data_IF_608830351882
#
_entry.id   IF_608830351882
#
_cell.length_a   1.000
_cell.length_b   1.000
_cell.length_c   1.000
_cell.angle_alpha   90.00
_cell.angle_beta   90.00
_cell.angle_gamma   90.00
#
_symmetry.space_group_name_H-M   'P 1'
#
loop_
_entity.id
_entity.type
_entity.pdbx_description
1 polymer ?
#
# COMPACT_ATOMS: atom_id res chain seq x y z
N UNK A 1 -9.83 -8.38 31.67
CA UNK A 1 -8.68 -9.24 31.36
C UNK A 1 -8.08 -8.70 30.03
N UNK A 2 -6.79 -9.05 30.21
CA UNK A 2 -6.12 -9.44 28.69
C UNK A 2 -6.62 -10.47 27.82
N UNK A 3 -6.71 -10.43 26.62
CA UNK A 3 -7.81 -11.36 26.06
C UNK A 3 -6.27 -12.02 24.78
N UNK A 4 -5.84 -11.08 24.09
CA UNK A 4 -4.66 -10.98 23.68
C UNK A 4 -3.37 -9.93 23.51
N UNK A 5 -2.40 -9.98 23.46
CA UNK A 5 -1.81 -8.77 22.52
C UNK A 5 -1.03 -9.37 21.28
N UNK A 6 -1.00 -8.28 20.14
CA UNK A 6 -0.13 -8.32 19.20
C UNK A 6 0.81 -7.33 18.56
N UNK A 7 1.74 -8.46 18.15
CA UNK A 7 3.06 -7.15 17.45
C UNK A 7 2.30 -5.93 16.68
N UNK A 8 2.83 -4.72 16.56
CA UNK A 8 2.44 -3.57 15.33
C UNK A 8 3.58 -4.79 14.11
N UNK A 9 2.01 -4.84 12.48
CA UNK A 9 3.38 -4.88 11.64
C UNK A 9 4.74 -4.35 11.17
N UNK A 10 4.84 -3.40 11.60
CA UNK A 10 5.85 -2.45 10.82
C UNK A 10 6.51 -1.87 12.69
N UNK A 11 7.82 -2.50 12.44
CA UNK A 11 8.74 -1.51 13.93
C UNK A 11 8.32 -2.62 15.18
N UNK A 12 8.52 -1.75 16.39
CA UNK A 12 8.72 -2.05 17.43
C UNK A 12 7.28 -1.62 18.23
N UNK A 13 6.60 -2.27 18.52
CA UNK A 13 4.96 -2.31 18.90
C UNK A 13 3.90 -3.27 19.49
N UNK A 14 3.22 -2.91 20.22
CA UNK A 14 1.90 -3.90 20.44
C UNK A 14 0.98 -3.11 20.69
N UNK A 15 -0.25 -4.19 20.46
CA UNK A 15 -1.80 -3.68 20.71
C UNK A 15 -2.08 -4.72 21.58
N UNK A 16 -2.44 -4.20 23.13
CA UNK A 16 -3.25 -5.38 24.27
C UNK A 16 -4.61 -4.92 24.08
N UNK A 17 -5.26 -6.06 24.18
CA UNK A 17 -6.54 -5.96 24.05
C UNK A 17 -7.28 -6.72 25.21
N UNK A 18 -8.44 -5.76 25.21
CA UNK A 18 -8.90 -5.94 26.46
C UNK A 18 -10.16 -6.38 26.75
N UNK A 19 -10.57 -6.97 27.82
CA UNK A 19 -12.01 -7.38 28.36
C UNK A 19 -12.25 -7.17 29.49
N UNK A 20 -12.47 -5.83 29.88
CA UNK A 20 -13.05 -5.03 31.26
C UNK A 20 -14.16 -6.26 31.89
N UNK A 21 -13.51 -6.47 33.51
CA UNK A 21 -15.08 -7.31 34.15
C UNK A 21 -16.32 -6.53 34.44
N UNK A 22 -17.48 -7.17 34.24
CA UNK A 22 -18.25 -6.03 34.91
C UNK A 22 -18.29 -5.04 36.24
N UNK A 23 -18.84 -3.81 35.94
CA UNK A 23 -18.16 -3.06 37.17
C UNK A 23 -17.05 -2.11 36.99
N UNK A 24 -16.03 -2.34 35.93
CA UNK A 24 -14.99 -2.19 35.90
C UNK A 24 -14.91 -0.59 35.79
N UNK A 25 -14.65 0.77 36.17
CA UNK A 25 -14.79 2.38 35.88
C UNK A 25 -13.35 2.45 35.06
N UNK A 26 -12.57 2.05 35.41
CA UNK A 26 -10.84 2.72 35.06
C UNK A 26 -9.83 1.07 34.93
N UNK A 27 -9.45 1.17 34.03
CA UNK A 27 -7.92 0.74 33.81
C UNK A 27 -7.16 0.88 33.83
N UNK A 28 -5.62 0.73 34.62
CA UNK A 28 -4.09 0.65 34.09
C UNK A 28 -3.55 -0.66 33.39
N UNK A 29 -2.61 -0.16 32.44
CA UNK A 29 -1.63 -1.70 32.02
C UNK A 29 -0.65 -1.36 31.99
N UNK A 30 0.30 -1.96 32.75
CA UNK A 30 1.54 -2.05 33.03
C UNK A 30 2.51 -3.19 32.00
N UNK A 31 3.60 -2.84 31.83
CA UNK A 31 4.33 -3.19 30.94
C UNK A 31 6.21 -3.57 31.78
N UNK A 32 6.27 -5.15 31.58
CA UNK A 32 7.63 -5.44 31.93
C UNK A 32 8.31 -6.13 31.02
N UNK A 33 9.68 -6.40 30.74
CA UNK A 33 10.34 -7.17 30.61
C UNK A 33 10.12 -9.08 30.99
N UNK A 34 10.28 -8.92 32.43
CA UNK A 34 9.69 -10.15 32.78
C UNK A 34 8.29 -10.47 32.89
N UNK A 35 7.72 -11.44 33.84
CA UNK A 35 6.01 -11.66 34.30
C UNK A 35 6.43 -11.75 35.74
N UNK A 36 6.69 -10.34 36.18
CA UNK A 36 6.53 -9.81 37.22
C UNK A 36 6.25 -7.94 37.60
N UNK A 37 5.07 -7.83 38.04
CA UNK A 37 4.45 -6.76 38.46
C UNK A 37 4.18 -6.47 40.00
N UNK A 38 4.39 -7.27 41.12
CA UNK A 38 4.70 -6.84 42.44
C UNK A 38 5.48 -5.32 42.70
N UNK A 39 5.14 -4.89 43.33
CA UNK A 39 6.05 -3.70 44.43
C UNK A 39 7.56 -3.73 44.45
N UNK A 40 7.92 -2.94 43.55
CA UNK A 40 9.38 -2.71 43.69
C UNK A 40 9.90 -3.18 42.20
N UNK A 41 8.75 -3.55 41.05
CA UNK A 41 9.50 -4.07 40.13
C UNK A 41 9.40 -2.89 39.20
N UNK A 42 10.50 -3.41 38.12
CA UNK A 42 10.67 -2.29 37.53
C UNK A 42 9.39 -1.90 36.29
N UNK A 43 8.17 -2.16 36.09
CA UNK A 43 6.94 -2.53 35.30
C UNK A 43 6.46 -0.88 35.00
N UNK A 44 6.60 -0.67 34.17
CA UNK A 44 5.93 0.69 33.48
C UNK A 44 4.51 0.73 33.21
N UNK A 45 4.48 1.80 33.66
CA UNK A 45 2.75 2.19 33.14
C UNK A 45 2.47 2.43 31.75
N UNK A 46 1.89 1.78 30.98
CA UNK A 46 1.55 2.73 29.58
C UNK A 46 0.39 3.01 29.23
N UNK A 47 -0.48 3.29 30.04
CA UNK A 47 -2.04 3.19 30.24
C UNK A 47 -2.63 3.49 31.50
N UNK A 48 -3.49 4.36 31.29
CA UNK A 48 -4.72 4.70 32.31
C UNK A 48 -5.75 5.34 31.65
N UNK A 49 -7.05 4.17 31.33
CA UNK A 49 -8.14 5.10 31.13
C UNK A 49 -9.09 3.77 30.93
N UNK A 50 -10.20 4.38 30.10
CA UNK A 50 -11.20 3.01 29.95
C UNK A 50 -11.35 2.50 28.53
N UNK A 51 -10.17 2.76 27.39
CA UNK A 51 -9.87 2.15 26.24
C UNK A 51 -10.20 0.82 26.34
N UNK A 52 -10.59 0.16 25.21
CA UNK A 52 -10.33 -1.80 25.05
C UNK A 52 -9.32 -2.11 24.28
N UNK A 53 -8.75 -0.84 23.32
CA UNK A 53 -7.28 -1.62 23.34
C UNK A 53 -6.57 -0.62 23.47
N UNK A 54 -4.94 -1.16 23.94
CA UNK A 54 -4.19 0.07 24.22
C UNK A 54 -2.75 -0.26 23.21
N UNK A 55 -2.39 0.87 22.82
CA UNK A 55 -1.55 0.66 21.90
C UNK A 55 -0.45 1.25 22.29
N UNK A 56 0.98 0.43 22.78
CA UNK A 56 2.09 0.47 23.20
C UNK A 56 3.21 0.79 22.07
N UNK A 57 4.01 2.02 21.67
CA UNK A 57 4.77 1.96 21.13
C UNK A 57 5.95 2.45 21.31
N UNK A 58 5.98 2.88 22.47
CA UNK A 58 7.38 3.55 23.50
C UNK A 58 8.45 2.65 24.29
N UNK A 59 9.56 3.12 23.63
CA UNK A 59 10.82 2.39 24.20
C UNK A 59 10.73 0.45 24.25
N UNK A 60 9.96 0.25 23.04
CA UNK A 60 9.98 -1.49 23.17
C UNK A 60 11.23 -1.57 21.85
N UNK A 61 11.95 -2.81 21.96
CA UNK A 61 12.94 -3.37 21.46
C UNK A 61 12.38 -4.67 20.06
N UNK A 62 12.67 -4.59 19.44
CA UNK A 62 12.14 -5.90 18.73
C UNK A 62 13.21 -6.91 18.40
N UNK A 63 12.45 -8.46 19.23
CA UNK A 63 12.91 -9.70 19.65
C UNK A 63 13.27 -9.51 20.97
N UNK A 64 13.05 -8.54 21.71
CA UNK A 64 12.32 -8.92 23.05
C UNK A 64 10.94 -9.32 23.61
N UNK A 65 10.72 -10.39 24.44
CA UNK A 65 9.53 -10.29 25.09
C UNK A 65 8.93 -9.65 25.99
N UNK A 66 8.12 -8.67 26.01
CA UNK A 66 7.11 -7.62 27.01
C UNK A 66 6.11 -8.27 27.68
N UNK A 67 5.62 -8.47 28.83
CA UNK A 67 4.54 -9.07 29.48
C UNK A 67 3.95 -7.81 29.81
N UNK A 68 2.81 -8.03 29.78
CA UNK A 68 1.62 -6.79 29.80
C UNK A 68 0.47 -7.42 31.07
N UNK A 69 0.34 -6.42 31.99
CA UNK A 69 -0.44 -6.54 33.20
C UNK A 69 -1.57 -5.42 33.10
N UNK A 70 -2.66 -6.15 33.39
CA UNK A 70 -3.92 -4.75 33.87
C UNK A 70 -4.40 -4.88 35.25
N UNK A 71 -4.66 -3.55 35.51
CA UNK A 71 -4.89 -3.83 36.96
C UNK A 71 -6.45 -2.85 36.69
N UNK A 72 -7.63 -3.40 37.04
CA UNK A 72 -9.23 -2.73 36.87
C UNK A 72 -9.24 -1.85 38.50
N UNK A 73 -9.71 -0.89 37.90
CA UNK A 73 -10.81 -0.18 39.33
C UNK A 73 -12.19 -0.01 39.43
N UNK A 74 -12.40 -0.57 40.44
CA UNK A 74 -14.53 -0.69 40.74
C UNK A 74 -15.13 0.28 41.93
N UNK A 75 -14.43 1.69 41.95
CA UNK A 75 -14.60 2.75 42.80
C UNK A 75 -14.03 2.27 44.08
N UNK A 76 -13.50 1.66 44.45
CA UNK A 76 -13.12 1.32 46.05
C UNK A 76 -11.28 0.38 45.78
N UNK A 77 -10.80 -0.30 44.98
CA UNK A 77 -9.63 -0.69 45.14
C UNK A 77 -9.18 -1.28 43.55
N UNK A 78 -7.65 -1.10 43.36
CA UNK A 78 -7.22 -1.63 41.96
C UNK A 78 -7.08 -3.27 41.87
N UNK A 79 -7.62 -4.04 41.11
CA UNK A 79 -7.54 -5.36 41.28
C UNK A 79 -6.65 -5.98 40.04
N UNK A 80 -5.83 -6.63 40.63
CA UNK A 80 -4.40 -6.79 39.55
C UNK A 80 -4.19 -8.71 39.73
N UNK A 81 -5.47 -9.24 39.67
CA UNK A 81 -5.81 -10.71 39.85
C UNK A 81 -5.66 -11.35 38.59
N UNK A 82 -5.56 -10.80 37.60
CA UNK A 82 -5.23 -10.81 36.13
C UNK A 82 -4.13 -11.40 35.94
N UNK A 83 -4.08 -12.82 34.92
CA UNK A 83 -2.39 -13.38 34.42
C UNK A 83 -2.18 -12.13 33.41
N UNK A 84 -0.88 -11.82 33.80
CA UNK A 84 -0.10 -11.38 32.28
C UNK A 84 -0.35 -11.70 31.15
N UNK A 85 -0.15 -11.03 29.49
CA UNK A 85 -0.17 -11.66 28.59
C UNK A 85 1.54 -10.79 28.03
N UNK A 86 1.91 -12.17 27.06
CA UNK A 86 3.66 -11.47 26.57
C UNK A 86 2.83 -11.33 24.76
N UNK A 87 4.46 -10.50 24.51
CA UNK A 87 4.32 -10.30 22.91
C UNK A 87 5.86 -9.90 22.76
N UNK A 88 6.13 -10.54 21.56
CA UNK A 88 7.66 -10.55 21.14
C UNK A 88 7.34 -9.31 20.12
N UNK A 89 7.53 -7.93 20.14
CA UNK A 89 7.64 -7.03 18.93
C UNK A 89 8.57 -7.72 17.60
N UNK A 90 8.45 -7.20 16.06
CA UNK A 90 8.83 -7.75 15.40
C UNK A 90 8.62 -6.67 14.17
N UNK A 91 9.36 -6.53 12.77
CA UNK A 91 8.81 -6.49 11.52
C UNK A 91 8.10 -7.99 10.73
N UNK A 92 7.06 -7.78 10.63
CA UNK A 92 5.96 -9.24 9.83
C UNK A 92 5.42 -9.08 8.53
N UNK A 93 5.50 -8.07 7.95
CA UNK A 93 4.83 -7.59 7.18
C UNK A 93 5.43 -7.69 5.98
N UNK A 94 4.18 -7.86 4.67
CA UNK A 94 4.25 -7.98 3.40
C UNK A 94 3.71 -6.56 2.79
N UNK A 95 4.62 -6.31 1.79
CA UNK A 95 3.67 -5.48 0.39
C UNK A 95 2.84 -6.10 -0.19
N UNK A 96 1.35 -5.76 -0.03
CA UNK A 96 -0.04 -6.22 -1.19
C UNK A 96 -0.07 -5.35 -1.89
N UNK A 97 0.64 -4.00 -2.04
CA UNK A 97 0.36 -3.37 -2.89
C UNK A 97 0.46 -3.62 -4.91
N UNK A 98 -0.48 -2.91 -5.53
CA UNK A 98 0.04 -3.03 -7.08
C UNK A 98 0.83 -1.63 -7.09
N UNK A 99 1.55 -2.23 -8.23
CA UNK A 99 2.59 -1.09 -9.08
C UNK A 99 1.76 -0.54 -10.30
N UNK A 100 1.05 0.49 -10.61
CA UNK A 100 0.38 0.46 -11.33
C UNK A 100 1.12 1.10 -13.11
N UNK A 101 2.25 1.77 -12.43
CA UNK A 101 2.97 1.74 -13.19
C UNK A 101 3.79 0.76 -14.12
N UNK A 102 4.40 0.08 -13.09
CA UNK A 102 5.09 -1.28 -13.72
C UNK A 102 4.02 -2.04 -14.53
N UNK A 103 2.68 -1.98 -14.09
CA UNK A 103 1.89 -2.93 -14.61
C UNK A 103 1.90 -2.14 -16.59
N UNK A 104 1.36 -0.68 -16.40
CA UNK A 104 0.91 -0.10 -17.55
C UNK A 104 1.83 -0.11 -18.23
N UNK A 105 3.27 -0.09 -17.71
CA UNK A 105 4.31 0.19 -18.71
C UNK A 105 4.45 -1.08 -19.35
N UNK A 106 4.76 -2.72 -18.92
CA UNK A 106 4.38 -3.83 -19.36
C UNK A 106 3.54 -4.19 -20.37
N UNK A 107 2.27 -3.83 -20.04
CA UNK A 107 1.18 -3.70 -20.71
C UNK A 107 1.43 -3.30 -22.75
N UNK A 108 1.96 -2.24 -22.35
CA UNK A 108 2.37 -1.03 -23.59
C UNK A 108 2.79 -1.72 -23.91
N UNK A 109 4.45 -2.24 -23.83
CA UNK A 109 5.71 -2.79 -24.39
C UNK A 109 5.30 -3.72 -24.97
N UNK A 110 4.94 -4.71 -24.41
CA UNK A 110 4.39 -6.29 -25.16
C UNK A 110 3.28 -5.77 -26.44
N UNK A 111 2.53 -4.42 -26.72
CA UNK A 111 1.92 -4.37 -27.27
C UNK A 111 2.60 -3.80 -28.69
N UNK A 112 2.96 -2.28 -27.85
CA UNK A 112 3.88 -2.14 -29.15
C UNK A 112 5.21 -2.99 -29.46
N UNK A 113 5.76 -3.92 -28.96
CA UNK A 113 6.51 -4.97 -29.86
C UNK A 113 5.18 -5.82 -30.55
N UNK A 114 4.41 -6.17 -30.71
CA UNK A 114 3.46 -7.11 -31.17
C UNK A 114 3.27 -5.96 -32.62
N UNK A 115 3.01 -4.67 -32.28
CA UNK A 115 2.70 -3.76 -33.28
C UNK A 115 4.06 -3.52 -33.95
N UNK A 116 4.89 -3.19 -33.92
CA UNK A 116 6.56 -3.30 -34.71
C UNK A 116 6.21 -4.58 -35.67
N UNK A 117 6.25 -5.88 -35.00
CA UNK A 117 6.44 -7.53 -35.38
C UNK A 117 5.52 -7.67 -36.80
N UNK A 118 4.14 -6.79 -36.19
CA UNK A 118 3.18 -7.35 -37.35
C UNK A 118 3.28 -6.14 -38.75
N UNK A 119 4.30 -4.75 -38.48
CA UNK A 119 4.38 -3.89 -39.32
C UNK A 119 3.07 -2.89 -38.90
N UNK A 120 2.67 -2.87 -38.17
CA UNK A 120 1.80 -1.59 -38.01
C UNK A 120 2.45 -0.45 -37.69
N UNK A 121 2.98 -0.60 -36.51
CA UNK A 121 4.32 0.54 -36.26
C UNK A 121 5.47 0.36 -36.75
N UNK A 122 6.21 1.31 -37.17
CA UNK A 122 7.83 1.08 -37.40
C UNK A 122 8.72 1.63 -36.74
N UNK A 123 9.76 1.25 -36.06
CA UNK A 123 10.70 2.13 -35.21
C UNK A 123 12.28 1.37 -36.24
N UNK A 124 12.96 2.56 -36.19
CA UNK A 124 14.35 1.81 -36.77
C UNK A 124 15.22 1.12 -35.95
N UNK A 125 15.09 0.57 -34.72
CA UNK A 125 15.33 -0.43 -33.48
C UNK A 125 14.73 -1.93 -33.86
N UNK A 126 13.34 -1.57 -34.48
CA UNK A 126 12.47 -2.53 -34.58
C UNK A 126 11.87 -2.15 -33.69
N UNK A 127 11.87 -2.17 -32.21
CA UNK A 127 11.00 -1.85 -30.88
C UNK A 127 10.82 -0.42 -30.51
N UNK A 128 9.65 -0.26 -30.16
CA UNK A 128 9.13 1.40 -29.25
C UNK A 128 9.97 1.24 -27.86
N UNK A 129 10.26 1.81 -27.81
CA UNK A 129 10.50 1.76 -25.92
C UNK A 129 9.57 2.35 -24.78
N UNK A 130 9.40 1.09 -23.70
CA UNK A 130 8.59 1.99 -23.08
C UNK A 130 9.51 2.14 -21.57
N UNK A 131 9.70 3.34 -20.98
CA UNK A 131 10.34 4.17 -20.38
C UNK A 131 9.43 4.10 -18.90
N UNK A 132 9.94 4.45 -17.96
CA UNK A 132 9.48 4.73 -16.81
C UNK A 132 9.73 6.47 -16.38
N UNK A 133 10.98 6.95 -16.99
CA UNK A 133 10.63 8.40 -17.10
C UNK A 133 11.15 9.04 -18.04
N UNK A 134 10.80 10.24 -18.14
CA UNK A 134 10.97 10.96 -19.59
C UNK A 134 12.60 10.66 -20.15
N UNK A 135 12.24 10.93 -21.77
CA UNK A 135 13.84 10.37 -22.22
C UNK A 135 14.33 11.43 -22.37
N UNK A 136 16.33 10.93 -22.40
CA UNK A 136 17.34 12.08 -23.15
C UNK A 136 17.40 12.20 -24.35
N UNK A 137 16.66 13.08 -25.01
CA UNK A 137 16.43 12.77 -26.44
C UNK A 137 17.91 12.64 -26.99
N UNK A 138 19.01 13.22 -26.38
CA UNK A 138 20.01 12.53 -27.65
C UNK A 138 20.57 11.23 -27.22
N UNK A 139 20.12 10.47 -26.16
CA UNK A 139 20.40 8.61 -25.78
C UNK A 139 19.54 7.85 -26.29
N UNK A 140 18.17 8.30 -26.73
CA UNK A 140 17.28 7.42 -26.97
C UNK A 140 16.58 7.88 -28.58
N UNK A 141 16.59 6.49 -29.50
CA UNK A 141 15.77 6.71 -30.80
C UNK A 141 14.02 6.92 -30.74
N UNK A 142 13.80 7.49 -31.45
CA UNK A 142 12.57 8.18 -31.57
C UNK A 142 11.77 7.41 -32.68
N UNK A 143 10.46 7.21 -32.39
CA UNK A 143 9.35 7.42 -31.33
C UNK A 143 9.36 6.60 -30.35
N UNK A 144 9.57 7.11 -28.99
CA UNK A 144 9.38 6.10 -27.50
C UNK A 144 8.58 6.69 -27.00
N UNK A 145 7.52 5.73 -26.09
CA UNK A 145 6.86 6.32 -25.10
C UNK A 145 7.20 6.09 -23.45
N UNK A 146 6.65 6.62 -22.82
CA UNK A 146 7.24 6.77 -20.93
C UNK A 146 5.50 6.43 -20.45
N UNK A 147 5.69 6.07 -19.54
CA UNK A 147 5.01 5.67 -18.55
C UNK A 147 5.60 6.34 -17.44
N UNK A 148 4.82 7.55 -16.50
CA UNK A 148 5.25 8.19 -15.34
C UNK A 148 4.27 8.25 -14.25
N UNK A 149 4.51 8.03 -13.08
CA UNK A 149 3.86 8.35 -11.78
C UNK A 149 3.83 9.82 -11.63
N UNK A 150 2.81 10.45 -11.73
CA UNK A 150 2.22 12.21 -11.41
C UNK A 150 1.96 11.89 -9.74
N UNK A 151 1.14 11.22 -9.64
CA UNK A 151 1.02 11.43 -8.25
C UNK A 151 0.24 9.82 -7.95
N UNK A 152 0.39 9.43 -6.36
CA UNK A 152 0.13 8.60 -5.29
C UNK A 152 -0.69 9.24 -4.41
N UNK A 153 -2.12 9.52 -4.36
CA UNK A 153 -2.87 10.47 -2.68
C UNK A 153 -3.52 9.09 -1.99
N UNK A 154 -3.59 9.12 -0.99
CA UNK A 154 -4.14 7.98 -0.25
C UNK A 154 -5.59 8.82 -0.60
N UNK A 155 -6.66 8.04 -0.91
CA UNK A 155 -7.88 8.83 -0.68
C UNK A 155 -8.85 8.52 0.62
N UNK A 156 -8.82 6.32 0.50
CA UNK A 156 -9.65 5.85 1.54
C UNK A 156 -8.50 5.33 2.42
N UNK A 157 -9.39 4.73 3.77
CA UNK A 157 -8.71 3.75 4.33
C UNK A 157 -9.06 2.61 3.56
N UNK A 158 -8.08 1.48 3.29
CA UNK A 158 -8.46 0.32 2.70
C UNK A 158 -8.35 -0.23 3.83
N UNK A 159 -9.59 -0.49 4.50
CA UNK A 159 -9.84 -1.92 5.53
C UNK A 159 -10.31 -3.04 5.00
N UNK A 160 -9.46 -4.19 4.87
CA UNK A 160 -9.95 -5.75 4.22
C UNK A 160 -10.96 -6.11 4.71
N UNK A 161 -11.38 -7.21 4.09
CA UNK A 161 -12.27 -8.06 4.64
C UNK A 161 -12.31 -7.81 6.06
N UNK A 162 -13.87 -7.75 6.47
CA UNK A 162 -14.18 -6.89 7.72
C UNK A 162 -13.79 -7.82 9.15
N UNK A 163 -13.13 -8.80 8.90
CA UNK A 163 -12.67 -10.14 9.73
C UNK A 163 -11.03 -10.10 9.95
N UNK A 164 -10.40 -9.27 9.34
CA UNK A 164 -8.77 -9.59 9.45
C UNK A 164 -7.91 -8.06 9.77
N UNK A 165 -7.65 -7.92 11.23
CA UNK A 165 -6.72 -7.00 11.51
C UNK A 165 -5.49 -7.11 10.95
N UNK A 166 -4.93 -7.86 10.19
CA UNK A 166 -3.90 -8.76 9.23
C UNK A 166 -3.65 -7.35 8.01
N UNK A 167 -4.33 -6.59 7.98
CA UNK A 167 -4.39 -5.96 6.63
C UNK A 167 -4.18 -4.39 7.09
N UNK A 168 -3.77 -3.67 6.64
CA UNK A 168 -3.47 -2.11 6.58
C UNK A 168 -3.57 -1.68 5.32
N UNK A 169 -3.88 -0.34 4.71
CA UNK A 169 -3.75 0.21 3.50
C UNK A 169 -4.74 1.34 3.32
N UNK A 170 -4.52 1.89 2.01
CA UNK A 170 -5.17 2.76 1.51
C UNK A 170 -5.74 2.43 0.34
N UNK A 171 -7.15 2.56 -0.13
CA UNK A 171 -7.27 3.26 -1.22
C UNK A 171 -6.60 3.86 -2.34
N UNK A 172 -5.81 4.26 -3.05
CA UNK A 172 -4.97 5.52 -3.49
C UNK A 172 -5.51 5.91 -5.05
N UNK A 173 -5.84 6.90 -4.49
CA UNK A 173 -5.99 7.83 -6.15
C UNK A 173 -4.45 7.80 -6.77
N UNK A 174 -4.28 7.03 -8.19
CA UNK A 174 -3.35 7.03 -8.67
C UNK A 174 -3.32 7.82 -10.06
N UNK A 175 -2.17 8.65 -10.39
CA UNK A 175 -1.93 9.50 -11.69
C UNK A 175 -1.12 9.11 -12.56
N UNK A 176 -1.19 8.46 -13.03
CA UNK A 176 0.21 8.45 -14.20
C UNK A 176 0.08 9.40 -15.84
N UNK A 177 1.10 9.40 -15.91
CA UNK A 177 1.11 10.21 -17.25
C UNK A 177 1.84 9.80 -18.13
N UNK A 178 1.41 9.14 -19.37
CA UNK A 178 1.86 8.03 -20.56
C UNK A 178 1.94 9.58 -21.31
N UNK A 179 3.37 9.38 -21.84
CA UNK A 179 3.65 10.59 -23.04
C UNK A 179 4.17 9.80 -23.95
N UNK A 180 4.12 9.89 -25.22
CA UNK A 180 4.07 9.49 -27.03
C UNK A 180 5.34 11.08 -27.28
N UNK A 181 6.56 10.34 -27.65
CA UNK A 181 7.73 10.82 -28.03
C UNK A 181 7.90 10.80 -29.38
N UNK A 182 7.61 11.83 -30.77
CA UNK A 182 7.90 11.70 -31.85
C UNK A 182 8.53 12.99 -32.30
N UNK A 183 9.39 12.42 -33.65
CA UNK A 183 10.17 13.12 -34.31
C UNK A 183 9.44 13.61 -35.92
N UNK A 184 9.17 12.21 -36.36
CA UNK A 184 8.72 12.62 -37.88
C UNK A 184 7.22 13.70 -37.97
N UNK A 185 6.89 14.24 -36.77
CA UNK A 185 5.79 14.54 -37.52
C UNK A 185 4.54 14.30 -36.93
N UNK A 186 3.39 15.44 -37.31
CA UNK A 186 1.79 14.97 -36.47
C UNK A 186 1.05 13.78 -36.83
N UNK A 187 1.41 13.31 -38.02
CA UNK A 187 1.29 11.66 -38.34
C UNK A 187 1.54 10.78 -37.37
N UNK A 188 2.84 10.65 -37.17
CA UNK A 188 3.47 9.73 -36.48
C UNK A 188 3.02 9.71 -34.79
N UNK A 189 2.63 10.77 -34.75
CA UNK A 189 2.20 11.42 -33.03
C UNK A 189 1.21 10.49 -33.14
N UNK A 190 0.04 10.96 -34.15
CA UNK A 190 -1.29 10.39 -34.57
C UNK A 190 -1.30 8.71 -34.00
N UNK A 191 -0.56 7.81 -34.89
CA UNK A 191 -0.45 7.18 -35.34
C UNK A 191 -0.19 6.31 -34.20
N UNK A 192 0.67 6.85 -32.90
CA UNK A 192 1.26 5.81 -32.37
C UNK A 192 0.47 6.38 -31.02
N UNK A 193 0.05 7.54 -30.68
CA UNK A 193 -1.03 8.16 -29.92
C UNK A 193 -2.11 6.87 -30.12
N UNK A 194 -3.01 6.55 -31.50
CA UNK A 194 -4.42 5.58 -31.60
C UNK A 194 -3.47 4.32 -30.94
N UNK A 195 -2.88 4.14 -31.56
CA UNK A 195 -1.77 2.98 -30.83
C UNK A 195 -1.63 2.64 -29.54
N UNK A 196 -1.29 3.39 -28.42
CA UNK A 196 -1.22 3.62 -27.51
C UNK A 196 -2.99 3.91 -26.42
N UNK A 197 -3.86 4.21 -27.06
CA UNK A 197 -4.96 4.67 -26.28
C UNK A 197 -5.71 2.68 -27.17
N UNK A 198 -5.44 2.38 -28.16
CA UNK A 198 -6.01 1.43 -28.14
C UNK A 198 -5.53 -0.01 -27.15
N UNK A 199 -4.67 0.23 -26.99
CA UNK A 199 -3.48 -0.87 -26.00
C UNK A 199 -4.33 -0.83 -24.45
N UNK A 200 -4.27 0.69 -24.13
CA UNK A 200 -4.92 0.88 -22.50
C UNK A 200 -5.87 0.07 -22.63
N UNK A 201 -6.95 0.51 -23.82
CA UNK A 201 -8.57 -0.14 -23.86
C UNK A 201 -8.32 -1.71 -23.81
N UNK A 202 -7.94 -2.17 -24.59
CA UNK A 202 -7.12 -3.74 -24.77
C UNK A 202 -7.30 -4.53 -23.52
N UNK A 203 -6.19 -3.75 -22.68
CA UNK A 203 -5.64 -4.13 -21.43
C UNK A 203 -6.63 -3.87 -20.15
N UNK A 204 -7.87 -3.14 -20.48
CA UNK A 204 -8.49 -3.12 -19.28
C UNK A 204 -9.10 -4.08 -18.05
N UNK A 205 -9.15 -5.06 -18.78
CA UNK A 205 -9.80 -6.33 -17.89
C UNK A 205 -8.41 -6.91 -17.18
N UNK A 206 -7.53 -6.66 -17.65
CA UNK A 206 -6.01 -7.42 -16.81
C UNK A 206 -5.82 -5.85 -16.03
N UNK A 207 -5.82 -5.09 -16.03
CA UNK A 207 -5.77 -3.45 -15.30
C UNK A 207 -6.87 -3.76 -14.23
N UNK A 208 -8.05 -4.48 -14.18
CA UNK A 208 -9.32 -4.67 -13.09
C UNK A 208 -8.82 -5.75 -12.40
N UNK A 209 -8.31 -6.86 -13.01
CA UNK A 209 -8.05 -8.15 -12.64
C UNK A 209 -6.98 -7.64 -11.55
N UNK A 210 -6.19 -7.03 -12.03
CA UNK A 210 -4.69 -6.72 -11.22
C UNK A 210 -4.94 -5.40 -9.69
N UNK A 211 -6.36 -5.01 -9.87
CA UNK A 211 -6.99 -4.45 -8.41
C UNK A 211 -7.14 -2.82 -9.09
N UNK A 212 -6.65 -2.91 -10.18
CA UNK A 212 -7.25 -0.94 -10.66
C UNK A 212 -8.29 -0.60 -11.24
N UNK A 213 -8.55 -0.20 -10.28
CA UNK A 213 -10.59 0.30 -9.87
C UNK A 213 -10.90 1.96 -10.49
N UNK A 214 -12.08 1.99 -10.48
CA UNK A 214 -12.66 3.41 -11.54
C UNK A 214 -11.09 4.04 -12.88
N UNK A 215 -11.37 2.72 -13.42
CA UNK A 215 -10.10 3.92 -15.21
C UNK A 215 -10.67 4.55 -15.43
N UNK A 216 -10.13 5.72 -15.29
CA UNK A 216 -9.89 7.53 -16.55
C UNK A 216 -9.00 7.68 -17.30
N UNK A 217 -8.89 7.81 -18.39
CA UNK A 217 -8.07 7.88 -19.37
C UNK A 217 -8.47 9.19 -20.08
N UNK A 218 -7.59 10.71 -19.95
CA UNK A 218 -7.93 11.63 -20.51
C UNK A 218 -6.64 12.10 -21.46
N UNK A 219 -6.47 12.76 -22.45
CA UNK A 219 -6.21 13.18 -23.69
C UNK A 219 -5.28 14.18 -24.24
N UNK A 220 -4.48 14.81 -24.30
CA UNK A 220 -3.63 16.01 -25.00
C UNK A 220 -2.80 15.66 -25.68
N UNK A 221 -2.51 17.12 -27.12
CA UNK A 221 -1.68 16.94 -27.60
C UNK A 221 -0.45 17.99 -27.60
N UNK A 222 0.92 18.15 -27.58
CA UNK A 222 1.40 19.22 -27.99
C UNK A 222 2.90 18.88 -28.57
N UNK A 223 3.25 20.02 -29.04
CA UNK A 223 4.82 20.27 -29.72
C UNK A 223 5.75 21.21 -28.59
N UNK A 224 6.88 20.74 -28.79
CA UNK A 224 7.89 21.12 -28.17
C UNK A 224 8.51 21.75 -29.59
N UNK A 225 8.80 23.06 -29.86
CA UNK A 225 10.09 23.06 -31.09
C UNK A 225 10.91 23.87 -30.51
N UNK A 226 10.71 24.20 -29.32
CA UNK A 226 11.92 26.14 -28.99
C UNK A 226 12.82 25.02 -28.17
N UNK A 227 12.39 24.13 -27.37
CA UNK A 227 12.74 23.35 -26.17
C UNK A 227 13.81 22.45 -26.63
N UNK A 228 13.98 21.83 -27.83
CA UNK A 228 14.78 20.78 -27.58
C UNK A 228 15.69 21.10 -29.28
N UNK A 229 16.43 20.79 -29.63
CA UNK A 229 17.40 20.76 -30.51
C UNK A 229 16.81 20.49 -32.42
N UNK A 230 15.86 19.77 -32.27
CA UNK A 230 14.91 19.45 -33.04
C UNK A 230 13.65 19.30 -32.69
N UNK A 231 12.30 19.55 -33.61
CA UNK A 231 10.93 19.48 -33.06
C UNK A 231 10.34 18.01 -32.50
N UNK A 232 9.56 18.41 -31.51
CA UNK A 232 9.57 17.13 -30.83
C UNK A 232 7.95 17.38 -30.55
N UNK A 233 7.22 15.99 -31.26
CA UNK A 233 5.32 15.96 -30.94
C UNK A 233 5.25 14.62 -29.83
N UNK A 234 4.46 15.63 -28.73
CA UNK A 234 3.99 14.92 -27.55
C UNK A 234 2.56 14.56 -27.90
N UNK A 235 2.59 13.32 -27.38
CA UNK A 235 1.10 13.04 -26.85
C UNK A 235 0.79 12.75 -25.74
N UNK A 236 -0.07 13.17 -24.93
CA UNK A 236 -0.24 13.41 -23.19
C UNK A 236 -1.29 12.32 -23.20
N UNK A 237 -1.38 10.82 -22.60
CA UNK A 237 -2.47 10.28 -21.68
C UNK A 237 -2.61 10.31 -20.56
N UNK A 238 -3.10 10.92 -20.03
CA UNK A 238 -3.17 10.67 -18.22
C UNK A 238 -4.39 9.76 -17.95
N UNK A 239 -3.95 8.50 -17.42
CA UNK A 239 -4.75 7.87 -16.60
C UNK A 239 -4.84 7.62 -15.42
N UNK A 240 -6.08 7.51 -14.96
CA UNK A 240 -6.61 7.86 -13.38
C UNK A 240 -7.20 6.41 -12.84
N UNK A 241 -6.53 6.19 -11.96
CA UNK A 241 -7.31 5.24 -11.32
C UNK A 241 -7.37 4.99 -9.77
N UNK A 242 -8.18 4.06 -8.97
CA UNK A 242 -7.75 3.97 -7.93
C UNK A 242 -7.39 2.49 -7.26
N UNK A 243 -6.03 2.08 -6.58
CA UNK A 243 -5.42 1.35 -6.31
C UNK A 243 -5.16 0.78 -4.93
N UNK A 244 -5.11 -0.77 -4.59
CA UNK A 244 -4.48 -0.79 -3.38
C UNK A 244 -3.25 -0.69 -3.03
N UNK A 245 -3.30 0.04 -2.21
CA UNK A 245 -1.57 0.15 -1.68
C UNK A 245 -1.80 -0.27 0.33
N UNK A 246 -1.18 -0.99 0.32
CA UNK A 246 -0.87 -2.02 1.31
C UNK A 246 -0.23 -2.95 1.91
N UNK A 247 -0.40 -3.52 3.24
CA UNK A 247 0.85 -4.32 3.77
C UNK A 247 -0.40 -5.80 4.91
N UNK A 248 0.27 -6.72 4.50
CA UNK A 248 -0.47 -7.59 5.09
C UNK A 248 0.98 -8.24 6.04
N UNK A 249 0.18 -8.81 7.27
CA UNK A 249 1.02 -9.83 8.15
C UNK A 249 1.78 -10.54 7.59
N UNK A 250 2.63 -11.12 7.73
CA UNK A 250 3.31 -12.36 7.67
C UNK A 250 2.86 -13.85 7.85
N UNK A 251 2.90 -13.46 8.81
CA UNK A 251 2.81 -14.45 10.38
C UNK A 251 1.16 -15.05 10.25
N UNK A 252 1.09 -16.42 10.27
CA UNK A 252 -0.67 -16.52 10.45
C UNK A 252 -1.50 -16.23 12.29
N UNK A 253 -2.01 -15.09 12.00
CA UNK A 253 -2.69 -14.63 13.47
C UNK A 253 -3.44 -15.62 14.27
N UNK A 254 -3.06 -15.75 14.93
CA UNK A 254 -4.26 -16.57 15.33
C UNK A 254 -5.94 -16.72 15.29
N UNK A 255 -6.72 -17.20 14.17
CA UNK A 255 -7.86 -17.17 14.31
C UNK A 255 -8.57 -17.87 14.95
N UNK A 256 -9.12 -16.81 15.74
CA UNK A 256 -9.73 -17.44 16.78
C UNK A 256 -11.81 -17.91 15.92
N UNK A 257 -11.91 -19.00 15.85
CA UNK A 257 -12.91 -19.15 15.51
C UNK A 257 -14.14 -18.75 17.10
N UNK A 258 -14.63 -17.95 16.43
CA UNK A 258 -16.27 -17.28 17.67
C UNK A 258 -17.29 -18.59 17.45
N UNK A 259 -16.82 -19.76 17.58
CA UNK A 259 -18.62 -20.56 18.39
C UNK A 259 -19.44 -19.78 18.46
N UNK A 260 -20.53 -18.82 18.11
CA UNK A 260 -21.46 -18.77 18.62
C UNK A 260 -22.49 -20.25 18.44
N UNK A 261 -22.18 -20.61 19.96
CA UNK A 261 -23.68 -21.24 20.82
C UNK A 261 -24.73 -20.60 20.85
N UNK A 262 -25.41 -20.40 20.07
CA UNK A 262 -26.77 -20.26 19.88
C UNK A 262 -28.12 -21.00 21.39
N UNK A 263 -28.30 -20.53 21.94
CA UNK A 263 -28.92 -21.22 22.99
C UNK A 263 -30.02 -21.24 22.59
#
# INVERSE_FOLDING_TARGET
MIDYCLPLLAGNGAKVYLSPPPGALLWRVARNTRDAFAEGDAAELIYEGNEVVVLDYAALSNGVAYFYKVFYFDDTVWDGQFPARSVTPGAFFTDTSIDPQALVRERLESGLAMLVANGTLKHRQNRIPVLTASPQLDKVALPVVTVQLRSDTPEQLFVGDALSEAESGWLSAVTLEIVVWSQLGGDERKALRQAVKGLVIANLEVFVQAGMQQIQLSLSDAEEFDRYQSPVYLSRLNLQCLCQSGVAATVPFPVFSTSVSVS
#
